data_IF_625930384741
#
_entry.id   IF_625930384741
#
_cell.length_a   1.000
_cell.length_b   1.000
_cell.length_c   1.000
_cell.angle_alpha   90.00
_cell.angle_beta   90.00
_cell.angle_gamma   90.00
#
_symmetry.space_group_name_H-M   'P 1'
#
loop_
_entity.id
_entity.type
_entity.pdbx_description
1 polymer ?
#
# COMPACT_ATOMS: atom_id res chain seq x y z
N UNK A 1 38.69 23.70 -46.63
CA UNK A 1 37.87 23.74 -46.24
C UNK A 1 37.81 21.94 -45.72
N UNK A 2 37.60 21.25 -45.10
CA UNK A 2 37.34 19.95 -44.20
C UNK A 2 35.91 19.65 -44.41
N UNK A 3 35.30 18.92 -45.83
CA UNK A 3 33.48 18.84 -45.46
C UNK A 3 33.29 18.16 -44.24
N UNK A 4 32.14 18.65 -43.69
CA UNK A 4 31.31 18.03 -42.58
C UNK A 4 31.05 16.21 -42.54
N UNK A 5 32.12 15.30 -42.28
CA UNK A 5 31.43 14.41 -42.65
C UNK A 5 30.17 13.62 -42.17
N UNK A 6 28.69 13.64 -42.98
CA UNK A 6 27.21 13.20 -41.96
C UNK A 6 27.72 11.87 -41.13
N UNK A 7 27.14 12.17 -40.51
CA UNK A 7 27.05 11.33 -39.26
C UNK A 7 26.28 9.86 -40.21
N UNK A 8 26.67 8.66 -40.42
CA UNK A 8 25.84 7.44 -40.71
C UNK A 8 24.93 7.47 -39.78
N UNK A 9 24.09 7.20 -39.69
CA UNK A 9 22.70 6.51 -38.63
C UNK A 9 22.89 4.84 -38.88
N UNK A 10 23.39 4.49 -37.31
CA UNK A 10 23.15 2.83 -37.85
C UNK A 10 21.78 2.20 -36.89
N UNK A 11 21.24 1.85 -37.74
CA UNK A 11 20.39 1.32 -36.87
C UNK A 11 20.48 -0.18 -35.92
N UNK A 12 19.76 -1.10 -35.35
CA UNK A 12 20.11 -1.93 -33.96
C UNK A 12 19.27 -3.20 -35.46
N UNK A 13 20.60 -4.33 -34.79
CA UNK A 13 19.97 -5.79 -36.13
C UNK A 13 19.05 -5.99 -35.36
N UNK A 14 17.89 -6.56 -35.94
CA UNK A 14 16.73 -7.14 -36.02
C UNK A 14 17.20 -8.59 -35.48
N UNK A 15 16.18 -9.55 -34.89
CA UNK A 15 16.39 -10.99 -33.77
C UNK A 15 16.90 -11.89 -35.38
N UNK A 16 15.31 -11.92 -35.94
CA UNK A 16 16.05 -12.67 -37.36
C UNK A 16 17.24 -12.14 -38.25
N UNK A 17 17.51 -10.94 -38.38
CA UNK A 17 19.23 -10.67 -39.12
C UNK A 17 20.19 -11.34 -38.59
N UNK A 18 19.84 -11.37 -37.11
CA UNK A 18 21.34 -11.52 -35.96
C UNK A 18 21.14 -13.57 -36.60
N UNK A 19 19.84 -14.01 -36.22
CA UNK A 19 20.02 -15.34 -36.56
C UNK A 19 20.14 -15.80 -38.13
N UNK A 20 19.89 -15.23 -38.91
CA UNK A 20 20.44 -15.54 -40.19
C UNK A 20 21.65 -15.61 -40.79
N UNK A 21 22.44 -14.37 -39.78
CA UNK A 21 24.05 -14.09 -39.14
C UNK A 21 25.08 -15.22 -38.63
N UNK A 22 24.44 -15.88 -37.87
CA UNK A 22 25.03 -17.33 -37.18
C UNK A 22 24.70 -18.36 -38.42
N UNK A 23 23.06 -18.70 -38.32
CA UNK A 23 23.06 -19.61 -39.59
C UNK A 23 24.10 -19.81 -40.59
N UNK A 24 23.84 -19.29 -41.38
CA UNK A 24 24.79 -18.73 -42.65
C UNK A 24 26.41 -18.77 -41.95
N UNK A 25 26.81 -17.97 -40.73
CA UNK A 25 28.18 -18.27 -40.33
C UNK A 25 28.28 -19.96 -40.22
N UNK A 26 27.50 -20.26 -39.46
CA UNK A 26 27.34 -22.10 -38.88
C UNK A 26 27.59 -22.90 -39.81
N UNK A 27 26.54 -23.16 -41.10
CA UNK A 27 26.96 -23.19 -42.31
C UNK A 27 28.56 -22.89 -43.26
N UNK A 28 29.16 -22.42 -42.76
CA UNK A 28 30.86 -21.77 -43.21
C UNK A 28 30.54 -20.79 -44.13
N UNK A 29 30.04 -19.76 -44.64
CA UNK A 29 29.92 -19.20 -45.03
C UNK A 29 31.05 -18.02 -44.84
N UNK A 30 31.39 -17.01 -45.57
CA UNK A 30 32.50 -16.06 -45.37
C UNK A 30 31.52 -14.71 -44.79
N UNK A 31 32.52 -14.29 -44.15
CA UNK A 31 31.78 -12.80 -43.68
C UNK A 31 31.64 -12.09 -44.57
N UNK A 32 32.28 -11.65 -45.68
CA UNK A 32 31.75 -10.67 -46.75
C UNK A 32 30.72 -10.80 -47.44
N UNK A 33 30.27 -12.19 -47.96
CA UNK A 33 29.01 -13.05 -48.38
C UNK A 33 28.10 -13.20 -47.42
N UNK A 34 27.97 -13.03 -45.89
CA UNK A 34 26.99 -12.62 -45.62
C UNK A 34 26.51 -11.55 -45.06
N UNK A 35 27.76 -10.92 -45.09
CA UNK A 35 27.45 -8.73 -44.95
C UNK A 35 26.69 -8.55 -46.06
N UNK A 36 26.84 -9.03 -47.58
CA UNK A 36 26.20 -8.76 -48.72
C UNK A 36 24.24 -9.16 -48.33
N UNK A 37 24.43 -10.74 -48.22
CA UNK A 37 22.89 -11.29 -48.01
C UNK A 37 22.45 -10.16 -46.86
N UNK A 38 22.85 -9.82 -45.72
CA UNK A 38 22.10 -9.15 -44.91
C UNK A 38 21.97 -7.26 -44.55
N UNK A 39 22.98 -6.82 -45.73
CA UNK A 39 23.28 -5.33 -46.34
C UNK A 39 23.60 -4.91 -44.95
N UNK A 40 24.70 -5.48 -44.31
CA UNK A 40 25.68 -5.02 -43.26
C UNK A 40 26.79 -4.94 -42.89
N UNK A 41 27.27 -4.11 -42.43
CA UNK A 41 28.80 -3.91 -42.48
C UNK A 41 29.59 -5.35 -42.38
N UNK A 42 30.69 -5.59 -42.50
CA UNK A 42 31.59 -7.14 -42.13
C UNK A 42 32.01 -6.92 -40.52
N UNK A 43 32.34 -5.92 -40.52
CA UNK A 43 32.55 -5.61 -38.61
C UNK A 43 31.77 -5.86 -37.77
N UNK A 44 30.10 -5.68 -38.53
CA UNK A 44 29.06 -5.85 -37.53
C UNK A 44 29.17 -7.42 -37.70
N UNK A 45 28.74 -8.38 -38.69
CA UNK A 45 28.72 -9.56 -38.99
C UNK A 45 29.76 -10.73 -37.87
N UNK A 46 31.26 -9.58 -38.12
CA UNK A 46 31.99 -10.55 -37.40
C UNK A 46 32.07 -10.18 -36.00
N UNK A 47 31.93 -9.00 -35.37
CA UNK A 47 31.61 -8.98 -34.29
C UNK A 47 29.99 -9.39 -33.28
N UNK A 48 29.51 -10.23 -34.07
CA UNK A 48 27.74 -10.92 -34.18
C UNK A 48 28.39 -11.78 -33.76
N UNK A 49 29.40 -12.46 -34.50
CA UNK A 49 29.35 -13.95 -34.58
C UNK A 49 30.88 -14.28 -33.47
N UNK A 50 31.42 -13.56 -33.36
CA UNK A 50 32.50 -13.63 -32.19
C UNK A 50 31.88 -13.63 -30.58
N UNK A 51 30.86 -12.53 -30.76
CA UNK A 51 29.84 -12.92 -29.50
C UNK A 51 29.17 -14.03 -29.37
N UNK A 52 28.45 -14.53 -30.73
CA UNK A 52 28.19 -15.72 -30.35
C UNK A 52 29.02 -17.19 -29.86
N UNK A 53 30.26 -17.03 -30.59
CA UNK A 53 31.35 -17.90 -30.85
C UNK A 53 31.63 -18.11 -28.98
N UNK A 54 31.78 -16.72 -28.40
CA UNK A 54 31.85 -16.86 -27.12
C UNK A 54 31.08 -17.21 -26.27
N UNK A 55 30.31 -16.40 -26.06
CA UNK A 55 29.16 -16.45 -25.37
C UNK A 55 27.96 -17.17 -24.81
N UNK A 56 27.68 -18.06 -26.39
CA UNK A 56 26.46 -18.31 -26.91
C UNK A 56 25.18 -17.37 -27.26
N UNK A 57 24.87 -16.12 -27.20
CA UNK A 57 23.93 -15.51 -26.77
C UNK A 57 24.29 -14.22 -27.88
N UNK A 58 22.55 -13.92 -28.49
CA UNK A 58 23.16 -12.65 -29.26
C UNK A 58 22.54 -11.98 -28.98
N UNK A 59 22.13 -12.16 -28.11
CA UNK A 59 21.26 -10.51 -27.11
C UNK A 59 22.00 -9.98 -26.70
N UNK A 60 21.56 -8.29 -26.57
CA UNK A 60 22.49 -6.91 -26.21
C UNK A 60 22.77 -7.25 -24.82
N UNK A 61 24.08 -6.82 -24.27
CA UNK A 61 24.29 -7.07 -22.80
C UNK A 61 23.44 -5.47 -22.39
N UNK A 62 23.10 -5.56 -21.34
CA UNK A 62 23.11 -4.45 -20.57
C UNK A 62 24.24 -3.55 -20.16
N UNK A 63 23.78 -2.47 -20.82
CA UNK A 63 24.70 -1.10 -20.29
C UNK A 63 24.68 -0.53 -18.87
N UNK A 64 26.02 -0.47 -18.56
CA UNK A 64 25.94 -0.18 -16.98
C UNK A 64 24.96 1.40 -16.84
N UNK A 65 24.32 1.80 -17.87
CA UNK A 65 23.56 3.39 -17.37
C UNK A 65 24.46 4.21 -16.86
N UNK A 66 23.38 5.62 -16.80
CA UNK A 66 23.95 7.02 -15.84
C UNK A 66 24.17 6.35 -14.72
N UNK A 67 25.42 7.48 -14.10
CA UNK A 67 25.55 7.13 -12.77
C UNK A 67 24.75 7.76 -12.13
N UNK A 68 24.79 7.56 -10.91
CA UNK A 68 23.34 8.00 -9.63
C UNK A 68 23.95 9.48 -9.57
N UNK A 69 23.16 10.33 -9.05
CA UNK A 69 24.13 11.77 -8.22
C UNK A 69 23.99 11.63 -7.36
N UNK A 70 23.21 10.89 -6.40
CA UNK A 70 23.58 10.34 -4.80
C UNK A 70 24.32 9.08 -5.07
N UNK A 71 25.59 9.25 -3.71
CA UNK A 71 26.43 8.82 -3.24
C UNK A 71 25.10 7.52 -2.42
N UNK A 72 26.17 5.93 -1.79
CA UNK A 72 25.68 5.03 -1.42
C UNK A 72 24.96 5.61 0.41
N UNK A 73 26.01 6.72 0.76
CA UNK A 73 25.87 7.24 2.29
C UNK A 73 24.94 7.62 1.89
N UNK A 74 24.80 8.83 0.99
CA UNK A 74 22.88 9.78 0.54
C UNK A 74 21.90 8.75 0.59
N UNK A 75 21.96 7.96 0.11
CA UNK A 75 20.97 6.96 -0.38
C UNK A 75 20.43 6.35 1.26
N UNK A 76 21.77 5.76 2.30
CA UNK A 76 21.24 5.11 3.26
C UNK A 76 20.34 6.47 4.25
N UNK A 77 21.37 7.51 4.58
CA UNK A 77 20.62 8.48 4.95
C UNK A 77 19.31 8.98 4.82
N UNK A 78 18.84 9.06 3.46
CA UNK A 78 17.37 8.98 2.91
C UNK A 78 16.52 8.25 3.30
N UNK A 79 17.02 6.85 3.58
CA UNK A 79 16.34 5.63 3.75
C UNK A 79 15.91 5.78 5.16
N UNK A 80 17.06 5.65 6.04
CA UNK A 80 17.25 6.27 7.75
C UNK A 80 16.34 7.25 8.15
N UNK A 81 16.19 8.63 7.38
CA UNK A 81 14.92 9.26 8.09
C UNK A 81 13.84 9.01 7.91
N UNK A 82 13.68 8.21 6.80
CA UNK A 82 12.14 7.89 6.48
C UNK A 82 11.83 6.44 7.61
N UNK A 83 12.66 5.87 8.22
CA UNK A 83 12.57 4.34 8.83
C UNK A 83 12.36 5.28 10.82
N UNK A 84 13.10 6.27 10.80
CA UNK A 84 13.11 6.68 12.45
C UNK A 84 11.71 7.93 12.51
N UNK A 85 11.07 8.66 11.90
CA UNK A 85 10.38 9.58 11.55
C UNK A 85 9.03 8.85 10.39
N UNK A 86 8.35 8.23 9.78
CA UNK A 86 7.45 7.71 8.86
C UNK A 86 6.75 9.01 8.32
N UNK A 87 6.74 9.85 9.01
CA UNK A 87 5.71 10.78 8.67
C UNK A 87 6.73 12.25 8.02
N UNK A 88 8.21 11.82 7.70
CA UNK A 88 9.08 12.92 6.85
C UNK A 88 8.33 13.34 5.70
N UNK A 89 8.59 14.59 5.37
CA UNK A 89 8.38 14.67 3.91
C UNK A 89 9.59 15.01 3.42
N UNK A 90 8.87 14.25 1.66
CA UNK A 90 10.44 14.47 0.84
C UNK A 90 10.92 15.75 0.25
N UNK A 91 10.38 16.77 1.14
CA UNK A 91 11.03 17.75 0.51
C UNK A 91 12.17 18.26 2.25
N UNK A 92 11.58 17.64 3.50
CA UNK A 92 12.45 17.68 4.24
C UNK A 92 13.58 16.66 3.93
N UNK A 93 12.94 15.48 3.83
CA UNK A 93 14.40 14.19 3.55
C UNK A 93 15.57 15.21 2.56
N UNK A 94 15.03 16.18 1.20
CA UNK A 94 16.29 16.91 0.50
C UNK A 94 16.81 17.71 1.40
N UNK A 95 16.06 18.39 1.93
CA UNK A 95 16.85 19.45 2.68
C UNK A 95 18.14 19.17 3.52
N UNK A 96 17.49 17.96 3.90
CA UNK A 96 18.50 17.37 5.02
C UNK A 96 20.02 16.22 3.67
N UNK A 97 19.67 15.79 3.04
CA UNK A 97 20.65 15.36 2.65
C UNK A 97 21.84 16.47 1.70
N UNK A 98 21.15 17.67 1.47
CA UNK A 98 21.99 19.05 0.76
C UNK A 98 22.51 18.33 -0.58
N UNK A 99 21.88 17.64 -1.30
CA UNK A 99 22.11 17.08 -2.67
C UNK A 99 21.15 17.93 -3.60
N UNK A 100 21.52 18.56 -4.38
CA UNK A 100 20.42 18.96 -5.91
C UNK A 100 19.81 17.78 -6.75
N UNK A 101 18.28 17.20 -5.87
CA UNK A 101 17.69 15.85 -6.41
C UNK A 101 16.05 16.72 -6.60
N UNK A 102 15.88 16.12 -7.53
CA UNK A 102 14.14 16.25 -7.18
C UNK A 102 13.73 15.35 -6.66
N UNK A 103 12.48 15.52 -5.62
CA UNK A 103 11.73 14.79 -4.62
C UNK A 103 11.25 13.41 -5.49
N UNK A 104 11.34 13.19 -6.53
CA UNK A 104 10.59 11.98 -7.38
C UNK A 104 12.16 11.18 -7.22
N UNK A 105 13.56 11.44 -6.97
CA UNK A 105 14.55 10.70 -6.81
C UNK A 105 14.38 10.03 -5.18
N UNK A 106 13.92 10.61 -4.68
CA UNK A 106 14.27 10.16 -3.04
C UNK A 106 12.62 9.32 -2.95
N UNK A 107 11.66 9.21 -3.70
CA UNK A 107 10.44 8.49 -3.87
C UNK A 107 10.94 7.32 -4.51
N UNK A 108 11.91 6.95 -5.29
CA UNK A 108 12.90 6.46 -6.06
C UNK A 108 13.45 5.19 -5.18
N UNK A 109 14.23 6.08 -4.19
CA UNK A 109 14.99 5.33 -3.37
C UNK A 109 14.80 4.97 -2.12
N UNK A 110 13.10 5.44 -2.10
CA UNK A 110 12.55 4.63 -0.61
C UNK A 110 11.67 3.66 -1.25
N UNK A 111 11.54 3.29 -2.27
CA UNK A 111 10.62 2.36 -3.39
C UNK A 111 11.65 0.99 -3.46
N UNK A 112 13.05 1.48 -3.78
CA UNK A 112 13.94 0.50 -4.16
C UNK A 112 14.84 0.08 -2.33
N UNK A 113 13.76 0.98 -1.59
CA UNK A 113 14.14 -0.24 -0.19
C UNK A 113 12.76 -0.56 0.51
N UNK A 114 11.83 -1.05 -0.64
CA UNK A 114 10.32 -1.79 -0.41
C UNK A 114 9.62 -0.41 0.71
N UNK A 115 10.10 0.92 0.97
CA UNK A 115 9.09 1.52 1.86
C UNK A 115 8.35 2.12 1.54
N UNK A 116 6.65 1.99 1.13
CA UNK A 116 5.82 2.35 0.93
C UNK A 116 4.75 3.68 1.54
N UNK A 117 4.55 4.55 1.07
CA UNK A 117 3.75 5.82 2.01
C UNK A 117 2.48 4.57 2.12
N UNK A 118 2.35 4.86 3.66
CA UNK A 118 0.67 4.43 4.06
C UNK A 118 -0.22 5.50 4.79
N UNK A 119 -1.74 5.29 4.66
CA UNK A 119 -2.44 6.17 5.41
C UNK A 119 -1.85 6.04 7.36
N UNK A 120 -1.81 7.43 7.88
CA UNK A 120 -1.28 7.21 9.33
C UNK A 120 -2.69 6.31 9.90
N UNK A 121 -2.32 5.76 10.85
CA UNK A 121 -3.79 5.02 11.42
C UNK A 121 -4.91 6.03 12.73
N UNK A 122 -6.20 6.37 12.71
CA UNK A 122 -6.21 7.13 13.74
C UNK A 122 -6.62 6.62 14.72
N UNK A 123 -6.32 7.10 15.87
CA UNK A 123 -6.97 6.70 17.45
C UNK A 123 -6.77 7.34 18.44
N UNK A 124 -7.83 7.44 19.54
CA UNK A 124 -7.72 8.04 20.33
C UNK A 124 -6.64 7.68 21.33
N UNK A 125 -6.18 8.77 21.76
CA UNK A 125 -5.48 9.17 22.73
C UNK A 125 -5.49 7.90 24.26
N UNK A 126 -4.84 7.49 24.35
CA UNK A 126 -4.89 6.12 25.38
C UNK A 126 -4.09 6.78 26.73
N UNK A 127 -4.68 7.12 28.16
CA UNK A 127 -3.71 7.01 29.09
C UNK A 127 -3.05 5.81 29.74
N UNK A 128 -2.37 5.62 30.91
CA UNK A 128 -2.16 4.14 31.00
C UNK A 128 -3.03 3.61 31.99
N UNK A 129 -3.81 4.10 32.28
CA UNK A 129 -5.11 3.96 33.09
C UNK A 129 -6.45 3.39 32.24
N UNK A 130 -6.18 3.97 31.23
CA UNK A 130 -7.76 3.28 29.71
C UNK A 130 -7.09 2.34 29.12
N UNK A 131 -5.29 2.11 29.13
CA UNK A 131 -5.21 0.89 28.75
C UNK A 131 -4.67 -0.16 29.93
N UNK A 132 -4.76 -0.09 30.93
CA UNK A 132 -5.53 -1.16 32.23
C UNK A 132 -6.60 -1.25 32.01
N UNK A 133 -8.02 -0.79 32.03
CA UNK A 133 -9.22 -0.99 31.98
C UNK A 133 -9.08 -1.96 30.93
N UNK A 134 -8.33 -1.39 29.67
CA UNK A 134 -9.05 -2.52 28.01
C UNK A 134 -8.55 -3.31 28.81
N UNK A 135 -7.56 -4.14 29.16
CA UNK A 135 -7.02 -5.29 29.25
C UNK A 135 -7.69 -6.12 30.58
N UNK A 136 -8.17 -5.22 31.48
CA UNK A 136 -8.71 -6.05 32.48
C UNK A 136 -9.73 -6.80 32.04
N UNK A 137 -10.52 -5.66 31.67
CA UNK A 137 -12.23 -6.17 30.66
C UNK A 137 -11.58 -6.74 29.41
N UNK A 138 -10.46 -7.29 28.71
CA UNK A 138 -10.02 -8.15 27.85
C UNK A 138 -10.50 -9.84 28.58
N UNK A 139 -9.31 -9.37 29.57
CA UNK A 139 -8.64 -10.61 30.22
C UNK A 139 -10.16 -11.03 31.01
N UNK A 140 -11.09 -10.24 31.90
CA UNK A 140 -12.27 -11.08 32.42
C UNK A 140 -13.02 -11.78 31.34
N UNK A 141 -12.92 -11.94 30.02
CA UNK A 141 -13.83 -12.23 29.07
C UNK A 141 -13.07 -13.19 27.93
N UNK A 142 -12.16 -13.26 28.37
CA UNK A 142 -11.11 -13.83 27.32
C UNK A 142 -11.53 -15.61 27.22
N UNK A 143 -12.54 -15.83 27.96
CA UNK A 143 -12.71 -17.05 28.44
C UNK A 143 -14.06 -17.63 27.85
N UNK A 144 -15.19 -16.41 27.41
CA UNK A 144 -16.40 -16.35 27.08
C UNK A 144 -16.55 -16.55 25.42
N UNK A 145 -17.34 -17.44 25.10
CA UNK A 145 -17.59 -18.59 23.72
C UNK A 145 -18.55 -17.63 23.13
N UNK A 146 -18.87 -17.80 21.99
CA UNK A 146 -19.97 -16.72 21.10
C UNK A 146 -21.14 -16.78 21.59
N UNK A 147 -21.49 -18.18 22.14
CA UNK A 147 -22.98 -17.96 22.75
C UNK A 147 -23.24 -16.73 23.46
N UNK A 148 -21.81 -16.80 24.56
CA UNK A 148 -22.07 -15.70 25.33
C UNK A 148 -21.96 -14.28 25.15
N UNK A 149 -21.09 -13.76 24.19
CA UNK A 149 -21.43 -12.99 23.26
C UNK A 149 -22.71 -12.45 22.72
N UNK A 150 -23.56 -13.75 22.21
CA UNK A 150 -24.70 -13.38 21.87
C UNK A 150 -25.86 -12.94 22.82
N UNK A 151 -25.92 -13.20 23.92
CA UNK A 151 -26.12 -13.00 24.84
C UNK A 151 -26.00 -11.67 25.90
N UNK A 152 -25.22 -10.76 24.93
CA UNK A 152 -24.84 -9.36 24.99
C UNK A 152 -25.53 -8.49 24.41
N UNK A 153 -26.11 -7.63 25.03
CA UNK A 153 -26.99 -6.42 24.15
C UNK A 153 -25.84 -5.13 24.22
N UNK A 154 -25.64 -4.78 22.86
CA UNK A 154 -24.64 -3.85 22.87
C UNK A 154 -25.31 -2.40 22.03
N UNK A 155 -25.41 -1.13 22.68
CA UNK A 155 -26.22 0.01 22.65
C UNK A 155 -25.11 1.01 22.91
N UNK A 156 -25.17 2.05 21.45
CA UNK A 156 -24.10 3.38 21.95
C UNK A 156 -25.01 4.76 21.48
N UNK A 157 -24.26 5.77 21.42
CA UNK A 157 -24.92 6.53 20.55
C UNK A 157 -24.68 7.41 19.44
N UNK A 158 -24.95 7.33 18.09
CA UNK A 158 -24.33 8.00 17.23
C UNK A 158 -24.91 9.41 16.50
N UNK A 159 -23.64 9.98 16.11
CA UNK A 159 -24.53 11.58 15.13
C UNK A 159 -24.43 11.29 13.74
N UNK A 160 -25.64 11.60 13.07
CA UNK A 160 -25.40 11.95 11.85
C UNK A 160 -25.72 13.34 11.95
N UNK A 161 -24.75 13.52 10.82
CA UNK A 161 -24.91 15.23 10.04
C UNK A 161 -25.58 15.92 9.29
N UNK A 162 -26.62 16.23 9.10
CA UNK A 162 -26.95 17.27 8.79
C UNK A 162 -26.86 18.63 8.29
N UNK A 163 -25.89 19.43 8.04
CA UNK A 163 -25.24 20.65 8.60
C UNK A 163 -25.49 20.61 9.69
N UNK A 164 -24.71 20.76 10.71
CA UNK A 164 -25.15 21.15 12.55
C UNK A 164 -26.18 20.48 13.20
N UNK A 165 -26.69 19.64 13.10
CA UNK A 165 -27.81 19.08 14.44
C UNK A 165 -27.44 17.58 14.95
N UNK A 166 -27.61 17.38 15.96
CA UNK A 166 -27.58 16.27 16.65
C UNK A 166 -29.13 15.08 17.07
N UNK A 167 -29.37 13.94 17.08
CA UNK A 167 -30.27 13.08 17.57
C UNK A 167 -29.86 11.83 18.44
N UNK A 168 -30.06 11.44 19.45
CA UNK A 168 -29.75 10.59 20.01
C UNK A 168 -30.57 9.60 20.39
N UNK A 169 -30.49 8.51 20.83
CA UNK A 169 -31.69 7.28 20.95
C UNK A 169 -31.24 6.71 21.82
N UNK A 170 -31.82 7.25 23.58
CA UNK A 170 -31.83 5.78 24.79
C UNK A 170 -32.22 4.50 24.46
N UNK A 171 -31.86 3.58 24.72
CA UNK A 171 -32.16 2.48 25.55
C UNK A 171 -31.93 1.79 27.15
N UNK A 172 -33.13 2.01 27.69
CA UNK A 172 -32.88 1.51 29.17
C UNK A 172 -33.38 -0.52 29.15
N UNK A 173 -33.05 -0.72 30.17
CA UNK A 173 -33.43 -1.97 30.79
C UNK A 173 -32.66 -3.62 31.25
N UNK A 174 -31.46 -2.96 30.87
CA UNK A 174 -30.67 -4.67 30.63
C UNK A 174 -28.48 -4.00 32.19
N UNK A 175 -28.53 -5.14 33.07
CA UNK A 175 -27.48 -5.57 33.37
C UNK A 175 -25.79 -4.95 32.59
N UNK A 176 -25.51 -3.60 33.71
CA UNK A 176 -24.54 -3.42 32.58
C UNK A 176 -23.15 -3.59 32.83
N UNK A 177 -22.42 -3.80 31.70
CA UNK A 177 -21.25 -4.20 32.03
C UNK A 177 -19.90 -3.38 32.02
N UNK A 178 -19.05 -3.13 32.65
CA UNK A 178 -18.17 -1.89 32.94
C UNK A 178 -17.35 -1.99 31.65
N UNK A 179 -17.94 -1.08 31.25
CA UNK A 179 -17.04 -0.61 29.51
C UNK A 179 -15.98 -0.03 29.57
N UNK A 180 -14.53 0.03 29.55
CA UNK A 180 -13.57 0.83 29.39
C UNK A 180 -13.79 1.93 28.56
N UNK A 181 -13.54 3.40 28.71
CA UNK A 181 -13.49 4.44 28.22
C UNK A 181 -12.52 4.42 27.04
N UNK A 182 -13.00 4.76 25.88
CA UNK A 182 -12.53 5.48 24.44
C UNK A 182 -11.65 4.52 24.20
N UNK A 183 -12.92 2.77 23.72
CA UNK A 183 -12.69 1.77 23.52
C UNK A 183 -13.94 1.23 22.22
N UNK A 184 -13.85 2.17 21.17
CA UNK A 184 -14.77 1.65 20.20
C UNK A 184 -14.47 0.57 19.36
N UNK A 185 -13.01 0.27 19.15
CA UNK A 185 -12.88 -0.87 18.62
C UNK A 185 -13.49 -1.79 19.57
N UNK A 186 -13.65 -2.05 20.27
CA UNK A 186 -14.15 -3.61 21.81
C UNK A 186 -15.71 -3.15 21.18
N UNK A 187 -16.45 -2.37 20.47
CA UNK A 187 -17.72 -2.24 20.21
C UNK A 187 -17.88 -2.67 18.82
N UNK A 188 -19.03 -3.44 18.98
CA UNK A 188 -19.70 -4.13 17.29
C UNK A 188 -20.98 -3.13 16.84
N UNK A 189 -20.99 -2.29 17.99
CA UNK A 189 -22.54 -1.12 17.40
C UNK A 189 -21.37 -0.11 16.49
N UNK A 190 -20.40 0.54 16.88
CA UNK A 190 -20.08 1.20 16.23
C UNK A 190 -19.43 1.03 15.03
N UNK A 191 -19.18 -0.60 14.43
CA UNK A 191 -19.13 -0.78 13.41
C UNK A 191 -20.56 -0.97 12.29
N UNK A 192 -21.63 -0.79 13.08
CA UNK A 192 -22.61 -1.08 12.71
C UNK A 192 -23.32 0.94 12.45
N UNK A 193 -22.87 1.85 12.90
CA UNK A 193 -22.85 2.88 12.34
C UNK A 193 -22.60 3.71 11.80
N UNK A 194 -20.99 2.71 11.72
CA UNK A 194 -19.96 3.21 10.39
C UNK A 194 -20.69 2.79 9.12
N UNK A 195 -21.03 1.45 9.10
CA UNK A 195 -21.60 0.80 7.45
C UNK A 195 -23.27 1.95 7.55
N UNK A 196 -24.17 2.24 8.37
CA UNK A 196 -24.91 3.03 8.50
C UNK A 196 -24.77 4.56 7.40
N UNK A 197 -23.88 4.94 8.20
CA UNK A 197 -23.04 6.57 7.79
C UNK A 197 -22.41 6.23 6.35
N UNK A 198 -21.80 5.35 5.72
CA UNK A 198 -21.35 5.05 4.21
C UNK A 198 -22.46 4.72 3.61
N UNK A 199 -23.64 4.24 3.71
CA UNK A 199 -25.26 4.01 3.24
C UNK A 199 -25.70 5.18 3.44
N UNK A 200 -25.64 6.06 3.75
CA UNK A 200 -26.65 7.33 3.91
C UNK A 200 -26.56 8.20 2.77
N UNK A 201 -27.12 8.36 2.05
CA UNK A 201 -28.21 9.18 0.79
C UNK A 201 -26.97 10.56 1.52
N UNK A 202 -26.81 11.41 0.11
CA UNK A 202 -27.21 12.73 0.60
C UNK A 202 -28.75 13.43 0.49
N UNK A 203 -28.78 13.86 2.29
CA UNK A 203 -29.91 14.54 2.60
C UNK A 203 -29.86 16.00 3.11
N UNK A 204 -30.98 16.68 2.93
CA UNK A 204 -31.02 18.01 2.80
C UNK A 204 -31.91 18.53 3.59
N UNK A 205 -33.06 17.53 4.55
CA UNK A 205 -33.47 17.89 5.76
C UNK A 205 -33.71 16.69 6.55
N UNK A 206 -33.77 17.59 7.74
CA UNK A 206 -33.88 16.26 9.33
C UNK A 206 -34.67 15.23 9.04
N UNK A 207 -36.00 15.80 8.34
CA UNK A 207 -36.93 14.64 8.16
C UNK A 207 -36.54 13.52 7.15
N UNK A 208 -35.41 13.73 5.83
CA UNK A 208 -34.99 13.01 4.82
C UNK A 208 -34.18 12.30 5.34
N UNK A 209 -33.30 12.65 6.68
CA UNK A 209 -32.37 11.99 7.02
C UNK A 209 -33.02 10.88 8.15
N UNK A 210 -34.16 11.19 8.82
CA UNK A 210 -34.36 10.71 9.76
C UNK A 210 -34.88 9.08 9.04
N UNK A 211 -35.98 9.56 7.68
CA UNK A 211 -36.05 8.29 7.31
C UNK A 211 -35.54 7.99 6.37
N UNK A 212 -33.87 8.08 6.16
CA UNK A 212 -32.73 7.42 5.44
C UNK A 212 -32.42 6.60 6.61
N UNK A 213 -32.58 6.98 8.10
CA UNK A 213 -31.79 6.15 9.15
C UNK A 213 -32.52 4.89 9.34
N UNK A 214 -33.70 5.61 9.66
CA UNK A 214 -34.89 4.36 10.03
C UNK A 214 -35.38 3.30 8.73
N UNK A 215 -34.58 3.64 7.60
CA UNK A 215 -34.89 2.42 6.47
C UNK A 215 -33.67 2.06 6.35
N UNK A 216 -32.63 2.46 6.56
CA UNK A 216 -31.09 1.60 6.46
C UNK A 216 -30.86 0.68 7.56
N UNK A 217 -31.24 1.58 8.78
CA UNK A 217 -31.91 0.26 9.72
C UNK A 217 -32.64 -0.84 9.91
N UNK A 218 -33.94 -0.33 9.30
CA UNK A 218 -34.77 -2.02 9.33
C UNK A 218 -34.17 -2.84 8.03
N UNK A 219 -33.54 -2.02 7.21
CA UNK A 219 -32.79 -3.12 6.04
C UNK A 219 -31.89 -3.82 6.08
N UNK A 220 -30.96 -3.36 7.48
CA UNK A 220 -29.77 -4.15 7.93
C UNK A 220 -29.73 -5.32 8.21
N UNK A 221 -28.92 -6.38 7.33
CA UNK A 221 -28.92 -7.98 7.45
C UNK A 221 -28.87 -7.93 8.78
N UNK A 222 -29.69 -9.08 9.65
CA UNK A 222 -29.43 -9.88 10.94
C UNK A 222 -27.73 -10.45 10.74
N UNK A 223 -27.78 -11.21 9.76
CA UNK A 223 -26.25 -12.12 9.79
C UNK A 223 -24.64 -11.30 9.68
N UNK A 224 -25.28 -9.84 9.76
CA UNK A 224 -23.89 -8.89 9.22
C UNK A 224 -23.79 -8.87 11.45
N UNK A 225 -24.40 -8.47 11.55
CA UNK A 225 -25.03 -8.35 12.91
C UNK A 225 -24.39 -9.20 13.85
N UNK A 226 -24.82 -10.41 13.44
CA UNK A 226 -24.07 -11.95 13.76
C UNK A 226 -22.69 -11.70 13.74
N UNK A 227 -22.45 -11.61 12.49
CA UNK A 227 -20.82 -11.44 12.19
C UNK A 227 -20.16 -10.65 13.53
N UNK A 228 -20.63 -9.42 13.22
CA UNK A 228 -19.93 -8.64 14.08
C UNK A 228 -20.41 -9.16 15.47
N UNK A 229 -21.19 -9.47 16.45
CA UNK A 229 -20.81 -10.12 17.67
C UNK A 229 -19.86 -11.43 17.80
N UNK A 230 -20.10 -12.21 16.71
CA UNK A 230 -19.40 -13.16 16.72
C UNK A 230 -17.47 -12.94 16.25
N UNK A 231 -17.34 -11.78 16.16
CA UNK A 231 -16.07 -11.38 16.16
C UNK A 231 -15.51 -10.54 17.40
N UNK A 232 -16.56 -10.85 18.31
CA UNK A 232 -16.18 -10.04 20.34
C UNK A 232 -14.66 -10.88 20.42
N UNK A 233 -14.71 -12.49 20.69
CA UNK A 233 -13.48 -12.77 20.90
C UNK A 233 -11.75 -12.48 20.25
N UNK A 234 -12.12 -11.99 19.25
CA UNK A 234 -11.03 -11.84 17.83
C UNK A 234 -10.86 -10.12 18.27
N UNK A 235 -11.77 -9.60 18.24
CA UNK A 235 -11.46 -8.30 19.26
C UNK A 235 -10.66 -8.39 20.34
N UNK A 236 -10.76 -9.13 21.34
CA UNK A 236 -10.56 -8.85 22.65
C UNK A 236 -9.08 -9.68 22.50
N UNK A 237 -9.07 -10.62 22.00
CA UNK A 237 -7.62 -11.32 21.49
C UNK A 237 -6.68 -10.01 21.18
N UNK A 238 -7.01 -9.50 20.28
CA UNK A 238 -6.17 -8.26 19.36
C UNK A 238 -5.89 -7.24 20.41
N UNK A 239 -7.05 -7.01 20.84
CA UNK A 239 -6.30 -6.02 22.52
C UNK A 239 -5.44 -6.29 23.35
N UNK A 240 -5.56 -7.73 24.08
CA UNK A 240 -4.46 -8.35 24.62
C UNK A 240 -3.52 -8.70 23.81
N UNK A 241 -3.38 -8.99 22.70
CA UNK A 241 -2.02 -9.11 21.70
C UNK A 241 -1.40 -7.80 21.59
N UNK A 242 -2.11 -6.78 21.48
CA UNK A 242 -1.62 -5.43 21.05
C UNK A 242 -1.42 -4.02 22.50
N UNK A 243 -1.07 -5.09 23.69
CA UNK A 243 -0.89 -4.67 24.80
C UNK A 243 -1.91 -3.60 25.14
N UNK A 244 -3.22 -3.94 24.86
CA UNK A 244 -4.59 -2.56 25.33
C UNK A 244 -4.27 -1.35 24.41
N UNK A 245 -3.12 -1.28 23.40
CA UNK A 245 -3.12 -0.49 22.21
C UNK A 245 -4.56 -0.31 21.46
N UNK A 246 -4.86 0.57 20.85
CA UNK A 246 -5.97 0.57 19.50
C UNK A 246 -5.94 -0.67 18.52
N UNK A 247 -6.69 -1.22 18.03
CA UNK A 247 -6.95 -2.03 17.35
C UNK A 247 -7.29 -1.76 15.84
N UNK A 248 -7.51 -2.43 15.02
CA UNK A 248 -7.66 -1.82 13.70
C UNK A 248 -9.19 -2.12 13.58
N UNK A 249 -9.69 -2.61 14.33
CA UNK A 249 -11.32 -2.97 14.34
C UNK A 249 -11.96 -1.54 14.77
#
# INVERSE_FOLDING_TARGET
MPGKRARRHFSQFREFEKGLMIGTKTAGWSTRRVSGQVDRSECAVRNCWEQWTREGTHARKTRSGATRKTTRLEDRRIVRQALVDPTVTRSTIRADVGVAIVPQTISRHLAEANLKSKRPFRALPLTPEHRQLRLQRCQARSKWNVTDWQNVVFGDDSRFVLGQMIIVYRCGGALSLPWPARSPDLSPVEHVWDQLKRQMPSCYSVHDLELAVQDLWAHLPQDNIRCLINSMPDRGAACIAAGSDPTRY
#
